data_IF_944116637472
#
_entry.id   IF_944116637472
#
_cell.length_a   1.000
_cell.length_b   1.000
_cell.length_c   1.000
_cell.angle_alpha   90.00
_cell.angle_beta   90.00
_cell.angle_gamma   90.00
#
_symmetry.space_group_name_H-M   'P 1'
#
loop_
_entity.id
_entity.type
_entity.pdbx_description
1 polymer ?
#
# COMPACT_ATOMS: atom_id res chain seq x y z
N UNK A 1 -1.70 -21.50 10.38
CA UNK A 1 -2.10 -20.75 8.65
C UNK A 1 -1.89 -19.58 8.91
N UNK A 2 -0.54 -18.95 7.95
CA UNK A 2 -0.75 -17.73 8.20
C UNK A 2 -1.54 -17.11 7.73
N UNK A 3 -2.56 -16.15 8.16
CA UNK A 3 -3.52 -15.60 7.59
C UNK A 3 -2.58 -14.31 6.30
N UNK A 4 -2.53 -14.61 5.24
CA UNK A 4 -1.91 -13.47 4.33
C UNK A 4 -3.41 -12.85 4.09
N UNK A 5 -3.68 -11.51 4.65
CA UNK A 5 -4.92 -10.81 3.70
C UNK A 5 -4.71 -10.53 2.50
N UNK A 6 -5.59 -10.40 1.62
CA UNK A 6 -5.72 -9.44 0.41
C UNK A 6 -5.10 -8.36 0.30
N UNK A 7 -4.59 -7.37 1.01
CA UNK A 7 -4.37 -6.48 1.38
C UNK A 7 -2.38 -7.06 1.42
N UNK A 8 -1.82 -7.61 1.94
CA UNK A 8 -0.51 -8.15 2.34
C UNK A 8 -0.11 -8.53 0.70
N UNK A 9 -0.63 -8.98 0.38
CA UNK A 9 -0.39 -10.16 -1.29
C UNK A 9 -0.39 -9.07 -1.96
N UNK A 10 -1.51 -7.66 -2.09
CA UNK A 10 -1.48 -7.35 -3.19
C UNK A 10 0.32 -6.29 -3.10
N UNK A 11 0.59 -5.94 -1.35
CA UNK A 11 1.29 -5.32 -1.84
C UNK A 11 2.86 -5.98 -1.77
N UNK A 12 2.66 -6.94 -1.73
CA UNK A 12 3.64 -7.58 -1.87
C UNK A 12 4.15 -7.71 -3.56
N UNK A 13 3.13 -8.00 -4.17
CA UNK A 13 2.93 -7.94 -5.58
C UNK A 13 3.80 -6.40 -5.87
N UNK A 14 2.98 -5.59 -5.74
CA UNK A 14 4.02 -4.55 -5.88
C UNK A 14 5.63 -3.98 -5.64
N UNK A 15 5.99 -4.84 -4.76
CA UNK A 15 7.66 -4.73 -4.63
C UNK A 15 7.94 -5.51 -5.52
N UNK A 16 7.43 -6.84 -6.01
CA UNK A 16 8.63 -7.78 -6.49
C UNK A 16 8.08 -7.19 -8.14
N UNK A 17 7.15 -6.87 -8.53
CA UNK A 17 7.36 -5.86 -9.66
C UNK A 17 8.44 -4.92 -9.72
N UNK A 18 8.87 -4.39 -8.25
CA UNK A 18 9.71 -3.24 -8.25
C UNK A 18 9.38 -1.96 -8.06
N UNK A 19 8.25 -1.94 -7.75
CA UNK A 19 7.22 -0.72 -7.39
C UNK A 19 8.19 -0.09 -6.09
N UNK A 20 8.19 1.27 -5.87
CA UNK A 20 9.14 1.79 -4.38
C UNK A 20 8.12 2.89 -4.24
N UNK A 21 7.07 3.64 -4.72
CA UNK A 21 6.74 4.89 -4.21
C UNK A 21 4.84 4.64 -4.86
N UNK A 22 3.98 4.60 -3.84
CA UNK A 22 2.51 4.72 -3.95
C UNK A 22 1.96 6.23 -3.85
N UNK A 23 0.90 6.65 -4.88
CA UNK A 23 0.70 7.95 -4.88
C UNK A 23 -0.45 7.95 -4.87
N UNK A 24 -1.23 8.51 -3.89
CA UNK A 24 -2.55 8.89 -3.43
C UNK A 24 -3.15 9.72 -2.21
N UNK A 25 -4.60 9.78 -2.07
CA UNK A 25 -5.29 10.74 -1.45
C UNK A 25 -6.03 9.90 -0.88
N UNK A 26 -5.36 9.25 0.61
CA UNK A 26 -6.36 8.25 1.28
C UNK A 26 -7.79 8.35 2.00
N UNK A 27 -8.74 7.59 1.58
CA UNK A 27 -9.55 7.98 1.99
C UNK A 27 -10.00 6.53 3.41
N UNK A 28 -11.55 6.18 3.38
CA UNK A 28 -11.76 5.39 4.52
C UNK A 28 -11.60 3.81 3.92
N UNK A 29 -11.91 4.08 2.54
CA UNK A 29 -11.76 1.97 1.75
C UNK A 29 -10.19 2.08 1.63
N UNK A 30 -9.04 3.25 1.51
CA UNK A 30 -7.86 2.57 1.52
C UNK A 30 -6.88 2.60 2.87
N UNK A 31 -7.84 2.44 3.96
CA UNK A 31 -7.32 2.59 5.20
C UNK A 31 -7.04 0.86 5.58
N UNK A 32 -7.39 0.02 5.22
CA UNK A 32 -6.52 -1.18 4.93
C UNK A 32 -5.84 -1.58 4.27
N UNK A 33 -5.24 -0.88 3.20
CA UNK A 33 -4.31 -0.87 2.17
C UNK A 33 -2.67 0.22 2.95
N UNK A 34 -3.11 1.58 4.09
CA UNK A 34 -2.82 2.57 4.65
C UNK A 34 -1.97 1.17 6.28
N UNK A 35 -2.80 0.86 6.38
CA UNK A 35 -2.59 0.09 7.86
C UNK A 35 -0.89 -0.96 7.22
N UNK A 36 -1.07 -2.15 5.84
CA UNK A 36 -0.54 -2.81 5.77
C UNK A 36 0.75 -2.16 5.26
N UNK A 37 0.82 -1.42 4.66
CA UNK A 37 1.85 -0.41 4.25
C UNK A 37 2.87 -0.08 5.28
N UNK A 38 2.53 -0.22 7.02
CA UNK A 38 3.72 -0.40 7.96
C UNK A 38 4.67 -1.53 7.81
N UNK A 39 3.97 -2.49 6.81
CA UNK A 39 4.83 -3.22 7.24
C UNK A 39 5.88 -3.99 5.76
N UNK A 40 5.37 -2.82 5.11
CA UNK A 40 6.13 -3.04 3.79
C UNK A 40 6.97 -1.62 3.45
N UNK A 41 8.60 -1.74 4.69
CA UNK A 41 9.58 -0.71 4.50
C UNK A 41 9.54 -0.15 2.96
N UNK A 42 10.02 -1.01 2.09
CA UNK A 42 10.80 -0.70 0.94
C UNK A 42 9.42 -0.05 -0.24
N UNK A 43 8.45 0.15 0.43
CA UNK A 43 7.13 1.08 -0.27
C UNK A 43 7.35 2.28 0.45
N UNK A 44 7.38 3.75 -0.37
CA UNK A 44 7.19 5.06 0.19
C UNK A 44 5.47 5.15 -0.75
N UNK A 45 4.50 5.75 0.80
CA UNK A 45 3.57 6.67 0.51
C UNK A 45 3.66 7.84 0.01
N UNK A 46 3.22 8.49 -0.68
CA UNK A 46 3.33 10.02 -0.92
C UNK A 46 2.13 10.66 -1.29
N UNK A 47 1.71 11.32 -0.06
CA UNK A 47 0.26 12.13 -0.42
C UNK A 47 0.17 12.71 -1.42
N UNK A 48 -0.66 12.85 -2.01
CA UNK A 48 -1.48 13.39 -3.47
C UNK A 48 -2.65 14.36 -2.34
N UNK A 49 -2.47 15.55 -2.68
CA UNK A 49 -3.10 16.32 -2.01
C UNK A 49 -4.94 17.06 -3.11
N UNK A 50 -4.64 16.72 -4.04
CA UNK A 50 -5.64 17.02 -5.05
C UNK A 50 -5.91 15.75 -6.05
N UNK A 51 -6.96 14.94 -5.58
CA UNK A 51 -7.84 14.37 -7.07
C UNK A 51 -8.32 15.05 -7.96
N UNK A 52 -8.13 14.64 -9.39
CA UNK A 52 -8.68 15.24 -10.52
C UNK A 52 -9.72 15.27 -10.81
#
# INVERSE_FOLDING_TARGET
MNENYGRDTFLSLLEDEGVTHIFGNPGTTELAIMHALNDHPDLTYVLGLQEA
#
